data_IF_270574286726
#
_entry.id   IF_270574286726
#
_cell.length_a   1.000
_cell.length_b   1.000
_cell.length_c   1.000
_cell.angle_alpha   90.00
_cell.angle_beta   90.00
_cell.angle_gamma   90.00
#
_symmetry.space_group_name_H-M   'P 1'
#
loop_
_entity.id
_entity.type
_entity.pdbx_description
1 polymer ?
#
# COMPACT_ATOMS: atom_id res chain seq x y z
N UNK A 1 -13.33 -12.34 -4.15
CA UNK A 1 -12.00 -11.73 -4.28
C UNK A 1 -12.23 -10.61 -4.13
N UNK A 2 -11.03 -10.09 -3.07
CA UNK A 2 -10.45 -9.01 -2.80
C UNK A 2 -10.49 -7.46 -3.74
N UNK A 3 -9.82 -6.46 -3.67
CA UNK A 3 -10.05 -5.87 -4.91
C UNK A 3 -8.30 -5.25 -4.55
N UNK A 4 -7.69 -4.83 -5.17
CA UNK A 4 -6.59 -4.11 -4.75
C UNK A 4 -6.80 -2.87 -3.79
N UNK A 5 -7.55 -2.04 -3.71
CA UNK A 5 -7.58 -1.19 -2.34
C UNK A 5 -8.29 -1.73 -1.25
N UNK A 6 -8.90 -2.86 -1.21
CA UNK A 6 -9.33 -3.30 -0.08
C UNK A 6 -8.10 -3.92 0.55
N UNK A 7 -7.02 -4.85 -0.28
CA UNK A 7 -5.94 -5.35 0.27
C UNK A 7 -5.27 -4.27 0.94
N UNK A 8 -5.35 -3.05 0.03
CA UNK A 8 -3.97 -1.79 0.79
C UNK A 8 -4.51 -1.47 1.90
N UNK A 9 -5.73 -1.02 2.04
CA UNK A 9 -6.74 -0.84 3.33
C UNK A 9 -6.28 -2.33 4.46
N UNK A 10 -6.10 -2.98 4.97
CA UNK A 10 -5.61 -4.13 5.20
C UNK A 10 -4.24 -3.89 5.59
N UNK A 11 -3.44 -4.04 4.42
CA UNK A 11 -2.31 -3.62 5.00
C UNK A 11 -1.70 -2.44 6.24
N UNK A 12 -2.25 -1.25 5.68
CA UNK A 12 -2.47 -0.15 6.40
C UNK A 12 -2.85 0.23 7.86
N UNK A 13 -3.89 -0.80 7.93
CA UNK A 13 -4.63 -1.28 9.01
C UNK A 13 -3.51 -2.13 10.23
N UNK A 14 -2.83 -3.13 9.36
CA UNK A 14 -1.81 -3.97 9.88
C UNK A 14 -0.34 -3.86 10.19
N UNK A 15 0.14 -2.85 9.76
CA UNK A 15 1.64 -2.85 9.40
C UNK A 15 1.76 -0.91 9.70
N UNK A 16 3.18 -0.39 10.65
CA UNK A 16 3.53 0.08 10.67
C UNK A 16 4.39 0.90 9.39
N UNK A 17 3.80 2.16 8.45
CA UNK A 17 4.57 2.04 7.39
C UNK A 17 5.32 3.36 7.88
N UNK A 18 6.60 3.83 6.52
CA UNK A 18 7.45 5.63 6.66
C UNK A 18 6.10 6.27 6.48
N UNK A 19 6.22 7.47 7.04
CA UNK A 19 4.89 8.41 6.59
C UNK A 19 5.46 8.61 4.83
N UNK A 20 6.62 8.72 4.53
CA UNK A 20 6.81 9.18 2.98
C UNK A 20 6.28 8.57 2.50
N UNK A 21 6.57 6.47 2.85
CA UNK A 21 5.93 5.79 1.60
C UNK A 21 4.19 6.41 1.91
N UNK A 22 3.53 6.34 3.34
CA UNK A 22 2.02 6.65 3.23
C UNK A 22 1.36 7.86 2.45
N UNK A 23 2.36 8.87 2.35
CA UNK A 23 2.56 10.15 1.50
C UNK A 23 2.16 9.88 0.08
N UNK A 24 3.38 9.13 -0.32
CA UNK A 24 3.57 8.71 -1.89
C UNK A 24 2.26 7.58 -1.98
N UNK A 25 1.60 6.64 -1.54
CA UNK A 25 0.55 6.12 -1.73
C UNK A 25 -0.16 6.57 -1.84
N UNK A 26 -0.68 7.20 -0.92
CA UNK A 26 -2.27 8.55 -0.97
C UNK A 26 -2.17 9.29 -1.99
N UNK A 27 -1.05 10.09 -2.75
CA UNK A 27 -0.80 10.62 -4.02
C UNK A 27 -1.26 9.72 -5.21
N UNK A 28 -0.35 8.62 -5.06
CA UNK A 28 -1.01 8.24 -6.38
C UNK A 28 -2.27 7.64 -6.60
N UNK A 29 -2.81 7.21 -5.49
CA UNK A 29 -3.99 6.70 -5.64
C UNK A 29 -5.13 7.55 -5.80
N UNK A 30 -4.76 9.22 -5.43
CA UNK A 30 -5.42 10.19 -5.67
C UNK A 30 -5.46 10.54 -6.79
N UNK A 31 -4.23 10.31 -7.71
CA UNK A 31 -4.07 10.43 -9.42
C UNK A 31 -4.74 9.51 -10.22
N UNK A 32 -4.20 8.27 -9.92
CA UNK A 32 -5.04 7.51 -10.55
C UNK A 32 -5.92 6.08 -10.14
N UNK A 33 -7.19 5.57 -9.95
CA UNK A 33 -7.38 4.51 -9.52
C UNK A 33 -8.08 3.42 -10.24
N UNK A 34 -7.01 3.36 -11.74
CA UNK A 34 -7.09 2.00 -12.43
C UNK A 34 -6.46 1.23 -11.57
N UNK A 35 -7.54 -0.01 -11.80
CA UNK A 35 -7.07 -1.46 -11.27
C UNK A 35 -5.54 -1.82 -11.26
N UNK A 36 -4.89 -1.56 -12.64
CA UNK A 36 -3.97 -2.31 -12.87
C UNK A 36 -3.21 -1.13 -11.98
N UNK A 37 -2.85 -0.18 -11.97
CA UNK A 37 -2.58 0.95 -11.12
C UNK A 37 -2.70 0.49 -9.52
N UNK A 38 -3.45 0.45 -9.07
CA UNK A 38 -3.87 0.26 -7.88
C UNK A 38 -3.03 -1.10 -7.39
N UNK A 39 -2.62 -1.99 -8.28
CA UNK A 39 -2.11 -3.05 -8.20
C UNK A 39 -0.63 -3.08 -7.94
N UNK A 40 -0.11 -2.38 -8.36
CA UNK A 40 1.41 -1.89 -8.32
C UNK A 40 1.66 -0.79 -7.03
N UNK A 41 0.85 -0.39 -6.60
CA UNK A 41 1.11 0.53 -5.47
C UNK A 41 0.70 -1.03 -3.95
N UNK A 42 -0.06 -1.60 -3.93
CA UNK A 42 -0.14 -2.94 -3.18
C UNK A 42 1.18 -3.67 -3.14
N UNK A 43 1.61 -3.64 -4.55
CA UNK A 43 2.74 -4.87 -4.71
C UNK A 43 3.73 -3.88 -3.95
N UNK A 44 3.56 -2.74 -4.00
CA UNK A 44 5.08 -1.86 -3.19
C UNK A 44 4.99 -2.02 -1.51
N UNK A 45 3.73 -1.55 -1.36
CA UNK A 45 3.47 -1.92 0.28
C UNK A 45 3.88 -3.53 0.59
N UNK A 46 3.60 -4.97 0.00
CA UNK A 46 3.90 -6.03 0.24
C UNK A 46 5.38 -6.08 0.21
N UNK A 47 6.08 -5.19 -0.94
CA UNK A 47 7.98 -4.96 -1.16
C UNK A 47 8.29 -4.40 0.22
N UNK A 48 7.55 -3.61 0.66
CA UNK A 48 8.07 -2.96 2.43
C UNK A 48 7.98 -3.91 3.46
N UNK A 49 7.15 -4.59 3.60
CA UNK A 49 6.66 -5.88 4.46
C UNK A 49 7.74 -6.86 4.65
N UNK A 50 8.27 -7.37 3.10
CA UNK A 50 8.80 -8.02 2.78
C UNK A 50 10.84 -7.42 2.82
N UNK A 51 10.59 -6.68 2.87
CA UNK A 51 12.39 -5.97 3.21
C UNK A 51 12.22 -5.88 4.71
N UNK A 52 11.51 -5.67 5.39
CA UNK A 52 11.44 -5.10 6.64
C UNK A 52 11.15 -3.90 7.12
N UNK A 53 10.91 -3.04 6.18
CA UNK A 53 10.98 -1.55 6.45
C UNK A 53 9.71 -1.21 6.84
N UNK A 54 8.14 -2.03 6.72
CA UNK A 54 6.99 -1.90 7.57
C UNK A 54 7.12 -3.35 8.70
N UNK A 55 6.75 -2.45 9.86
CA UNK A 55 6.64 -3.47 10.85
C UNK A 55 5.21 -3.85 11.22
N UNK A 56 4.91 -5.10 11.96
CA UNK A 56 3.29 -5.58 12.41
C UNK A 56 3.14 -4.53 13.64
N UNK A 57 1.65 -3.67 13.52
CA UNK A 57 1.19 -2.92 14.52
C UNK A 57 0.51 -3.95 15.65
#
# INVERSE_FOLDING_TARGET
MKTAEEEINELLSKYNFDLAVLKDINYRLSCCREEAYVRQQLRYLKNQIIMGFATEK
#
